data_IF_758864710625
#
_entry.id   IF_758864710625
#
_cell.length_a   1.000
_cell.length_b   1.000
_cell.length_c   1.000
_cell.angle_alpha   90.00
_cell.angle_beta   90.00
_cell.angle_gamma   90.00
#
_symmetry.space_group_name_H-M   'P 1'
#
loop_
_entity.id
_entity.type
_entity.pdbx_description
1 polymer ?
#
# COMPACT_ATOMS: atom_id res chain seq x y z
N UNK A 1 7.51 2.19 4.95
CA UNK A 1 6.45 2.75 4.01
C UNK A 1 6.40 2.02 2.54
N UNK A 2 5.73 1.46 2.17
CA UNK A 2 5.71 1.03 0.54
C UNK A 2 5.96 1.92 -0.49
N UNK A 3 7.50 1.77 -0.97
CA UNK A 3 7.51 2.72 -2.14
C UNK A 3 7.17 2.16 -3.74
N UNK A 4 6.10 2.31 -4.52
CA UNK A 4 5.86 1.42 -5.48
C UNK A 4 6.32 2.17 -6.75
N UNK A 5 6.90 1.61 -7.56
CA UNK A 5 7.82 1.74 -8.74
C UNK A 5 6.36 1.34 -9.95
N UNK A 6 5.30 2.20 -10.26
CA UNK A 6 4.07 1.85 -10.91
C UNK A 6 3.86 2.49 -12.00
N UNK A 7 4.44 2.69 -12.79
CA UNK A 7 4.64 3.24 -14.58
C UNK A 7 3.27 3.44 -15.04
N UNK A 8 2.70 2.11 -14.34
CA UNK A 8 1.17 2.04 -15.39
C UNK A 8 0.26 2.73 -14.32
N UNK A 9 0.21 2.90 -13.25
CA UNK A 9 -0.47 3.42 -12.24
C UNK A 9 -1.50 2.27 -11.80
N UNK A 10 -1.04 0.72 -11.55
CA UNK A 10 -1.98 -0.28 -11.39
C UNK A 10 -1.81 0.10 -9.44
N UNK A 11 -0.69 0.02 -8.90
CA UNK A 11 -1.08 0.05 -7.51
C UNK A 11 -1.26 1.63 -7.20
N UNK A 12 -1.06 2.92 -8.05
CA UNK A 12 -1.87 3.93 -7.33
C UNK A 12 -3.40 3.69 -7.38
N UNK A 13 -3.99 3.13 -8.84
CA UNK A 13 -5.34 2.82 -8.85
C UNK A 13 -6.14 2.33 -8.00
N UNK A 14 -5.71 1.08 -7.39
CA UNK A 14 -5.70 0.02 -6.35
C UNK A 14 -5.77 0.26 -5.03
N UNK A 15 -4.76 1.31 -4.61
CA UNK A 15 -4.80 2.13 -2.96
C UNK A 15 -6.15 3.27 -2.99
N UNK A 16 -5.95 3.42 -4.11
CA UNK A 16 -7.60 4.75 -4.07
C UNK A 16 -8.48 3.98 -3.74
N UNK A 17 -8.77 2.84 -4.34
CA UNK A 17 -10.49 1.93 -4.63
C UNK A 17 -9.94 1.38 -2.97
N UNK A 18 -8.86 0.91 -2.55
CA UNK A 18 -8.98 0.17 -1.29
C UNK A 18 -8.77 1.62 -0.03
N UNK A 19 -8.42 2.79 -0.46
CA UNK A 19 -8.34 3.60 1.06
C UNK A 19 -10.18 3.94 0.65
N UNK A 20 -10.42 4.54 -0.64
CA UNK A 20 -12.03 5.47 -0.83
C UNK A 20 -11.56 6.71 -0.70
N UNK A 21 -12.45 7.20 0.26
CA UNK A 21 -13.33 8.39 0.90
C UNK A 21 -12.01 9.14 1.46
N UNK A 22 -11.34 8.12 2.58
CA UNK A 22 -10.73 8.27 3.35
C UNK A 22 -9.07 9.04 2.63
N UNK A 23 -8.94 8.28 1.64
CA UNK A 23 -7.60 8.96 1.31
C UNK A 23 -6.87 10.54 0.88
N UNK A 24 -5.84 11.19 1.50
CA UNK A 24 -5.52 11.84 0.51
C UNK A 24 -4.09 11.93 0.05
N UNK A 25 -4.47 12.52 -1.70
CA UNK A 25 -3.79 12.66 -2.49
C UNK A 25 -2.96 13.78 -2.47
N UNK A 26 -1.62 13.52 -2.64
CA UNK A 26 -0.62 14.30 -2.03
C UNK A 26 0.28 14.47 -3.42
N UNK A 27 0.68 15.54 -3.86
CA UNK A 27 2.26 15.76 -4.93
C UNK A 27 2.80 16.74 -4.18
N UNK A 28 4.27 16.99 -4.07
CA UNK A 28 5.39 17.78 -4.08
C UNK A 28 4.92 18.73 -4.23
N UNK A 29 4.78 18.92 -5.34
CA UNK A 29 4.36 20.32 -6.10
C UNK A 29 2.74 21.33 -5.50
N UNK A 30 2.36 20.45 -4.64
CA UNK A 30 1.16 21.14 -4.68
C UNK A 30 1.73 21.89 -3.26
N UNK A 31 0.51 23.36 -3.35
CA UNK A 31 0.92 23.94 -2.14
C UNK A 31 0.34 23.71 -0.90
N UNK A 32 1.01 23.91 0.27
CA UNK A 32 0.62 23.31 1.23
C UNK A 32 0.21 22.05 1.46
N UNK A 33 1.46 21.10 0.68
CA UNK A 33 1.57 19.42 0.94
C UNK A 33 1.89 19.24 2.44
N UNK A 34 2.76 19.68 2.99
CA UNK A 34 3.09 19.58 4.45
C UNK A 34 1.88 19.75 5.06
N UNK A 35 1.24 20.82 5.36
CA UNK A 35 -0.21 20.91 6.02
C UNK A 35 -1.36 19.85 5.89
N UNK A 36 -1.04 19.36 4.73
CA UNK A 36 -1.69 18.06 4.97
C UNK A 36 -1.49 16.74 5.09
N UNK A 37 -0.26 16.54 5.17
CA UNK A 37 0.96 15.24 5.70
C UNK A 37 0.30 15.85 7.75
N UNK A 38 0.84 16.98 7.88
CA UNK A 38 0.01 17.19 9.43
C UNK A 38 -0.93 16.86 9.64
N UNK A 39 -1.93 17.20 9.11
CA UNK A 39 -3.75 16.78 9.32
C UNK A 39 -3.59 15.18 9.96
N UNK A 40 -2.94 14.79 8.20
CA UNK A 40 -2.90 13.15 7.67
C UNK A 40 -2.44 12.63 9.49
N UNK A 41 -1.41 12.93 9.59
CA UNK A 41 -0.45 12.24 10.62
C UNK A 41 -1.49 12.25 12.01
N UNK A 42 -2.16 13.42 12.57
CA UNK A 42 -2.99 13.91 13.69
C UNK A 42 -4.15 12.89 13.68
N UNK A 43 -4.21 12.80 12.73
CA UNK A 43 -6.03 12.19 12.74
C UNK A 43 -5.95 10.94 11.50
N UNK A 44 -4.80 10.42 11.73
CA UNK A 44 -4.94 8.88 11.26
C UNK A 44 -5.42 8.70 9.88
N UNK A 45 -5.51 9.97 8.71
CA UNK A 45 -6.10 9.73 7.29
C UNK A 45 -5.00 9.08 6.85
N UNK A 46 -5.22 8.09 6.07
CA UNK A 46 -4.21 7.53 4.87
C UNK A 46 -3.86 8.19 3.57
N UNK A 47 -2.47 8.98 3.45
CA UNK A 47 -1.54 9.70 2.51
C UNK A 47 -1.38 8.67 1.50
N UNK A 48 -1.51 9.28 0.11
CA UNK A 48 -1.19 8.82 -1.43
C UNK A 48 0.05 9.96 -1.80
N UNK A 49 1.37 9.62 -1.33
CA UNK A 49 2.21 10.30 -2.06
C UNK A 49 2.43 9.71 -3.75
N UNK A 50 2.02 10.72 -5.08
CA UNK A 50 2.26 10.29 -5.99
C UNK A 50 3.07 10.89 -7.18
N UNK A 51 3.92 10.53 -7.87
CA UNK A 51 4.57 10.92 -8.67
C UNK A 51 5.73 11.27 -8.26
N UNK A 52 6.47 10.51 -7.11
CA UNK A 52 7.80 11.01 -6.66
C UNK A 52 8.62 10.67 -8.05
N UNK A 53 9.80 11.80 -7.82
CA UNK A 53 10.74 11.32 -9.01
C UNK A 53 12.05 10.47 -8.10
N UNK A 54 12.94 10.97 -7.87
CA UNK A 54 14.19 10.40 -7.24
C UNK A 54 14.63 11.03 -6.05
N UNK A 55 13.69 11.86 -5.72
CA UNK A 55 14.01 12.70 -4.56
C UNK A 55 12.56 12.92 -4.01
N UNK A 56 12.54 12.68 -2.49
CA UNK A 56 11.34 12.76 -1.36
C UNK A 56 12.41 14.13 -0.63
N UNK A 57 11.16 15.43 -0.59
CA UNK A 57 11.22 16.44 0.37
C UNK A 57 11.83 16.17 2.05
N UNK A 58 13.11 16.52 2.19
CA UNK A 58 13.64 16.09 3.50
C UNK A 58 12.65 16.88 4.69
N UNK A 59 11.44 17.72 4.24
CA UNK A 59 10.73 17.57 5.40
C UNK A 59 9.93 16.82 5.63
N UNK A 60 9.58 15.32 4.88
CA UNK A 60 9.33 14.26 5.32
C UNK A 60 9.91 13.24 6.06
N UNK A 61 10.94 13.56 6.14
CA UNK A 61 11.78 12.78 7.09
C UNK A 61 11.69 12.14 8.34
N UNK A 62 11.36 12.65 8.89
CA UNK A 62 10.66 12.39 10.49
C UNK A 62 9.75 10.93 9.91
N UNK A 63 8.60 11.38 9.36
CA UNK A 63 7.28 10.29 8.86
C UNK A 63 8.07 9.27 7.96
N UNK A 64 9.04 9.26 7.54
CA UNK A 64 9.73 8.28 6.48
C UNK A 64 10.43 7.39 7.61
N UNK A 65 10.93 8.20 8.27
CA UNK A 65 11.65 7.16 9.16
C UNK A 65 11.16 6.96 10.51
N UNK A 66 9.72 7.07 10.85
CA UNK A 66 8.89 7.41 11.47
C UNK A 66 9.66 7.44 13.19
N UNK A 67 10.12 8.58 12.97
CA UNK A 67 10.72 9.43 14.49
C UNK A 67 9.37 9.72 15.57
N UNK A 68 8.43 8.96 15.61
CA UNK A 68 7.63 8.93 17.04
C UNK A 68 8.49 8.60 18.50
N UNK A 69 8.29 9.34 19.11
CA UNK A 69 8.75 9.66 20.27
C UNK A 69 7.17 9.55 21.59
N UNK A 70 7.37 8.27 22.31
CA UNK A 70 6.55 8.15 23.28
C UNK A 70 6.57 9.11 24.68
N UNK A 71 5.41 10.23 24.67
CA UNK A 71 5.65 10.96 25.52
C UNK A 71 4.46 10.77 26.56
N UNK A 72 4.37 9.74 27.55
CA UNK A 72 3.44 9.37 28.50
C UNK A 72 2.55 7.95 27.94
N UNK A 73 1.23 8.45 27.80
CA UNK A 73 0.28 7.72 26.95
C UNK A 73 0.08 8.14 25.08
N UNK A 74 0.91 9.18 25.01
CA UNK A 74 0.98 9.82 23.47
C UNK A 74 2.28 9.47 22.94
N UNK A 75 1.63 9.09 21.36
CA UNK A 75 2.82 8.74 20.28
C UNK A 75 2.99 10.14 19.69
N UNK A 76 4.23 10.77 19.78
CA UNK A 76 4.05 12.13 19.11
C UNK A 76 5.43 12.15 18.48
N UNK A 77 4.83 12.88 17.02
CA UNK A 77 6.22 13.08 15.79
C UNK A 77 6.32 14.52 15.79
N UNK A 78 7.84 14.67 15.59
CA UNK A 78 7.74 16.50 15.10
C UNK A 78 8.51 16.43 13.33
N UNK A 79 7.76 17.13 13.10
CA UNK A 79 7.45 17.69 11.93
C UNK A 79 8.02 19.46 11.86
N UNK A 80 9.12 19.24 11.19
CA UNK A 80 9.50 20.78 11.18
C UNK A 80 9.47 21.50 12.44
N UNK A 81 9.17 22.21 12.49
CA UNK A 81 8.66 22.94 13.91
C UNK A 81 7.45 22.55 14.95
N UNK A 82 6.62 21.86 14.50
CA UNK A 82 5.21 21.56 15.13
C UNK A 82 5.78 20.07 15.51
N UNK A 83 4.81 19.68 16.74
CA UNK A 83 4.79 18.77 17.37
C UNK A 83 3.72 17.99 17.21
N UNK A 84 3.20 16.90 16.19
CA UNK A 84 2.25 16.31 15.78
C UNK A 84 1.86 14.67 16.47
N UNK A 85 0.33 15.00 17.61
CA UNK A 85 0.19 13.45 18.07
C UNK A 85 -0.03 12.60 17.06
N UNK A 86 0.98 11.39 16.84
CA UNK A 86 0.82 10.62 15.56
C UNK A 86 -0.43 9.56 16.15
N UNK A 87 -1.26 9.46 15.25
CA UNK A 87 -1.96 8.67 15.08
C UNK A 87 -1.46 7.37 14.54
N UNK A 88 -1.83 5.85 15.17
CA UNK A 88 -1.63 4.50 14.43
C UNK A 88 -2.27 4.05 13.69
N UNK A 89 -3.41 4.51 13.08
CA UNK A 89 -4.27 4.58 12.05
C UNK A 89 -3.68 5.13 10.46
N UNK A 90 -2.60 6.09 10.90
CA UNK A 90 -1.61 6.56 9.50
C UNK A 90 -1.09 5.37 9.11
N UNK A 91 -1.33 5.83 7.82
CA UNK A 91 -0.61 4.92 6.58
C UNK A 91 0.17 6.18 5.25
N UNK A 92 0.91 5.84 4.70
CA UNK A 92 1.84 6.20 3.68
C UNK A 92 2.03 5.24 2.54
N UNK A 93 1.46 5.43 1.68
CA UNK A 93 1.63 4.98 0.38
C UNK A 93 2.54 6.21 -0.97
N UNK A 94 3.68 5.29 -1.16
CA UNK A 94 4.15 6.83 -2.13
C UNK A 94 4.50 5.69 -3.57
N UNK A 95 4.21 6.45 -4.71
CA UNK A 95 4.28 6.16 -5.62
C UNK A 95 4.61 6.98 -6.77
N UNK A 96 5.90 5.95 -7.43
CA UNK A 96 6.75 6.77 -8.79
C UNK A 96 6.05 6.35 -10.09
N UNK A 97 5.80 6.99 -11.26
CA UNK A 97 6.12 6.48 -12.54
C UNK A 97 7.10 6.37 -13.33
N UNK A 98 8.53 6.39 -12.53
CA UNK A 98 9.58 6.20 -13.11
C UNK A 98 9.74 4.87 -13.32
N UNK A 99 10.34 4.25 -14.83
CA UNK A 99 9.95 2.72 -14.74
C UNK A 99 11.47 2.38 -14.52
N UNK A 100 12.92 2.84 -14.17
CA UNK A 100 13.88 2.57 -13.36
C UNK A 100 14.38 4.02 -12.92
N UNK A 101 13.89 4.28 -11.47
CA UNK A 101 14.00 4.88 -10.70
C UNK A 101 15.82 4.76 -9.67
N UNK A 102 16.73 5.83 -9.90
CA UNK A 102 17.83 5.57 -9.52
C UNK A 102 18.06 6.11 -7.71
N UNK A 103 16.85 5.16 -7.17
CA UNK A 103 16.62 6.11 -5.77
C UNK A 103 18.03 5.61 -4.58
N UNK A 104 18.51 6.83 -3.77
CA UNK A 104 19.82 6.56 -3.20
C UNK A 104 19.38 5.22 -1.86
N UNK A 105 20.90 4.82 -1.28
CA UNK A 105 20.38 3.40 -0.41
C UNK A 105 19.60 4.13 0.54
N UNK A 106 19.79 5.61 1.14
CA UNK A 106 18.95 6.35 1.98
C UNK A 106 17.77 6.01 2.30
N UNK A 107 16.79 6.23 0.78
CA UNK A 107 15.41 5.86 0.51
C UNK A 107 15.06 4.35 0.67
N UNK A 108 16.54 3.90 0.45
CA UNK A 108 15.56 2.42 0.38
C UNK A 108 15.97 1.80 2.24
N UNK A 109 16.79 2.60 2.63
CA UNK A 109 16.74 2.22 4.41
C UNK A 109 15.05 2.60 5.03
N UNK A 110 14.55 4.03 4.43
CA UNK A 110 13.50 4.20 5.02
C UNK A 110 11.93 4.37 4.54
N UNK A 111 12.34 2.93 3.04
CA UNK A 111 11.07 2.56 2.38
C UNK A 111 11.43 1.76 1.63
N UNK A 112 10.46 0.60 1.96
CA UNK A 112 10.39 -0.55 0.94
C UNK A 112 10.05 -0.35 -0.23
N UNK A 113 10.58 -0.59 -0.97
CA UNK A 113 10.86 -0.13 -2.51
C UNK A 113 10.07 -1.85 -3.24
N UNK A 114 8.97 -1.54 -3.74
CA UNK A 114 7.89 -2.45 -4.38
C UNK A 114 7.69 -2.29 -6.22
N UNK A 115 8.47 -3.06 -6.46
CA UNK A 115 8.28 -3.26 -7.96
C UNK A 115 7.18 -3.53 -8.60
N UNK A 116 6.29 -2.67 -8.95
CA UNK A 116 4.63 -2.87 -10.05
C UNK A 116 4.67 -3.01 -11.76
N UNK A 117 6.05 -2.62 -11.84
CA UNK A 117 6.14 -2.81 -13.90
C UNK A 117 5.96 -3.94 -14.02
N UNK A 118 5.00 -3.75 -15.01
CA UNK A 118 4.57 -4.88 -15.72
C UNK A 118 5.47 -5.64 -16.58
N UNK A 119 5.69 -6.65 -16.34
CA UNK A 119 6.66 -8.21 -17.13
C UNK A 119 6.02 -8.74 -18.43
N UNK A 120 6.26 -8.90 -19.81
CA UNK A 120 6.10 -9.34 -20.47
C UNK A 120 5.18 -10.43 -20.67
N UNK A 121 5.71 -11.67 -19.56
CA UNK A 121 5.19 -12.51 -19.56
C UNK A 121 3.46 -12.13 -18.56
N UNK A 122 3.29 -11.34 -17.98
CA UNK A 122 1.98 -10.90 -17.00
C UNK A 122 1.51 -10.35 -18.11
N UNK A 123 1.77 -9.68 -18.80
CA UNK A 123 0.76 -8.98 -19.62
C UNK A 123 0.36 -9.85 -20.93
N UNK A 124 0.87 -10.99 -21.21
CA UNK A 124 0.44 -11.87 -22.31
C UNK A 124 -0.01 -13.16 -21.62
N UNK A 125 -0.36 -13.13 -20.13
CA UNK A 125 -1.30 -13.91 -19.53
C UNK A 125 -2.44 -13.14 -19.57
N UNK A 126 -2.63 -11.72 -19.22
CA UNK A 126 -3.23 -10.90 -19.19
C UNK A 126 -4.68 -10.87 -20.69
N UNK A 127 -3.74 -10.29 -21.54
CA UNK A 127 -4.11 -10.44 -22.82
C UNK A 127 -4.60 -12.02 -23.51
N UNK A 128 -4.06 -12.99 -22.78
CA UNK A 128 -4.77 -14.40 -23.50
C UNK A 128 -6.28 -14.17 -22.54
N UNK A 129 -6.05 -13.95 -21.05
CA UNK A 129 -7.02 -13.92 -20.41
C UNK A 129 -8.72 -13.08 -21.16
N UNK A 130 -7.82 -11.95 -21.65
CA UNK A 130 -8.66 -10.83 -22.27
C UNK A 130 -9.81 -11.47 -23.60
N UNK A 131 -8.57 -12.06 -24.48
CA UNK A 131 -9.09 -13.39 -25.59
C UNK A 131 -10.06 -14.73 -24.85
N UNK A 132 -9.66 -14.95 -24.16
CA UNK A 132 -10.50 -15.98 -23.91
C UNK A 132 -11.91 -16.14 -23.10
N UNK A 133 -11.57 -14.86 -22.67
CA UNK A 133 -12.87 -13.95 -21.96
C UNK A 133 -13.92 -13.92 -23.32
N UNK A 134 -13.20 -13.32 -24.29
CA UNK A 134 -14.64 -13.55 -25.94
C UNK A 134 -14.73 -14.25 -26.66
N UNK A 135 -13.50 -15.21 -26.86
CA UNK A 135 -14.39 -16.21 -27.57
C UNK A 135 -14.49 -17.45 -26.80
N UNK A 136 -14.24 -17.52 -25.93
CA UNK A 136 -14.66 -19.16 -24.69
C UNK A 136 -15.23 -18.33 -23.51
N UNK A 137 -16.13 -17.51 -23.59
CA UNK A 137 -16.51 -16.82 -21.90
C UNK A 137 -17.58 -18.40 -21.04
N UNK A 138 -18.13 -19.16 -21.42
CA UNK A 138 -17.96 -20.63 -20.79
C UNK A 138 -17.15 -21.21 -19.67
N UNK A 139 -15.86 -21.20 -20.40
CA UNK A 139 -14.78 -21.75 -20.00
C UNK A 139 -14.49 -20.68 -19.28
N UNK A 140 -13.74 -19.14 -19.54
CA UNK A 140 -13.73 -18.38 -18.26
C UNK A 140 -14.49 -18.69 -16.99
N UNK A 141 -15.93 -18.22 -16.97
CA UNK A 141 -16.70 -18.77 -16.18
C UNK A 141 -16.57 -19.98 -15.17
N UNK A 142 -16.21 -21.02 -15.75
CA UNK A 142 -15.70 -21.99 -15.22
C UNK A 142 -14.63 -21.58 -14.57
N UNK A 143 -13.59 -21.47 -15.19
CA UNK A 143 -12.43 -20.98 -14.43
C UNK A 143 -12.77 -20.17 -13.00
N UNK A 144 -13.21 -18.74 -13.18
CA UNK A 144 -13.61 -18.00 -12.34
C UNK A 144 -14.15 -18.53 -10.95
N UNK A 145 -15.09 -19.87 -11.48
CA UNK A 145 -15.77 -20.17 -9.88
C UNK A 145 -14.66 -21.45 -9.37
N UNK A 146 -14.18 -21.98 -10.32
CA UNK A 146 -13.18 -22.86 -9.72
C UNK A 146 -11.76 -22.33 -9.07
N UNK A 147 -11.48 -20.68 -9.15
CA UNK A 147 -10.69 -20.38 -8.57
C UNK A 147 -11.32 -19.44 -7.36
N UNK A 148 -12.83 -19.37 -7.45
CA UNK A 148 -12.99 -19.47 -5.78
C UNK A 148 -13.52 -20.07 -5.16
N UNK A 149 -14.21 -20.99 -5.47
CA UNK A 149 -13.77 -22.59 -5.01
C UNK A 149 -12.82 -22.96 -4.31
N UNK A 150 -11.65 -22.75 -5.14
CA UNK A 150 -9.82 -23.27 -4.18
C UNK A 150 -9.79 -22.03 -3.04
N UNK A 151 -10.00 -20.61 -3.78
CA UNK A 151 -9.97 -19.88 -2.89
C UNK A 151 -10.46 -19.94 -1.22
N UNK A 152 -12.25 -20.57 -1.12
CA UNK A 152 -12.83 -20.42 -0.14
C UNK A 152 -12.30 -22.03 0.47
N UNK A 153 -12.07 -22.82 -0.28
CA UNK A 153 -11.27 -24.46 -0.22
C UNK A 153 -9.99 -24.05 1.11
N UNK A 154 -9.14 -23.30 0.59
CA UNK A 154 -8.28 -22.81 1.38
C UNK A 154 -8.22 -21.91 2.54
N UNK A 155 -9.56 -21.28 2.92
CA UNK A 155 -10.16 -20.39 4.03
C UNK A 155 -10.39 -21.35 4.62
N UNK A 156 -10.96 -22.25 4.50
CA UNK A 156 -11.84 -23.32 5.30
C UNK A 156 -10.81 -23.99 5.92
N UNK A 157 -9.69 -24.43 4.92
CA UNK A 157 -8.36 -25.26 5.89
C UNK A 157 -8.34 -24.77 6.96
N UNK A 158 -7.54 -23.57 6.71
CA UNK A 158 -6.88 -22.07 8.02
C UNK A 158 -8.10 -22.45 8.91
N UNK A 159 -9.43 -22.10 8.87
CA UNK A 159 -10.27 -21.39 9.60
C UNK A 159 -10.37 -23.20 10.75
N UNK A 160 -10.41 -23.92 10.37
CA UNK A 160 -10.43 -25.13 10.92
C UNK A 160 -8.92 -25.70 11.27
N UNK A 161 -7.70 -25.41 11.22
CA UNK A 161 -6.59 -25.35 11.61
C UNK A 161 -6.57 -24.35 12.83
N UNK A 162 -7.28 -23.00 12.73
CA UNK A 162 -7.67 -22.17 13.87
C UNK A 162 -8.35 -22.89 15.07
N UNK A 163 -9.24 -23.65 14.33
CA UNK A 163 -10.55 -23.84 15.58
C UNK A 163 -9.41 -24.87 16.36
N UNK A 164 -9.05 -26.19 15.74
CA UNK A 164 -8.21 -27.24 16.34
C UNK A 164 -7.37 -26.67 17.51
N UNK A 165 -6.24 -25.68 17.02
CA UNK A 165 -5.28 -25.07 17.89
C UNK A 165 -6.46 -24.14 19.01
N UNK A 166 -7.67 -23.25 18.78
CA UNK A 166 -8.64 -23.39 19.66
C UNK A 166 -8.82 -23.93 20.94
N UNK A 167 -9.30 -25.28 20.34
CA UNK A 167 -9.52 -26.58 21.05
C UNK A 167 -8.44 -26.84 21.86
N UNK A 168 -7.78 -27.30 21.44
CA UNK A 168 -6.65 -27.80 22.46
C UNK A 168 -6.08 -26.86 23.28
N UNK A 169 -6.19 -25.30 22.99
CA UNK A 169 -5.57 -24.60 24.11
C UNK A 169 -6.80 -24.11 25.43
N UNK A 170 -8.07 -24.51 24.64
CA UNK A 170 -9.04 -24.49 25.60
C UNK A 170 -9.43 -25.35 27.11
N UNK A 171 -8.97 -26.66 26.12
CA UNK A 171 -8.33 -27.79 27.02
C UNK A 171 -7.40 -28.71 28.10
N UNK A 172 -7.33 -27.00 28.75
CA UNK A 172 -6.33 -27.26 29.49
C UNK A 172 -6.71 -26.72 31.36
#
# INVERSE_FOLDING_TARGET
WPLMIDPQGQANRWIRNMEGSKLRIIDLKMAGFLREVENAVQYGFPVLLQDILEEIDPALEPVLSKSVLKIGNREVLRLGDKELDFSPDFRLYITTKLANPHYTPEISTKATVVNFAVKKDGLEAQLLGIVVQKEEPTLEKQKSELTIRVATGKRQLVDLENEILRLLSETK
#
